data_IF_373111600403
#
_entry.id   IF_373111600403
#
_cell.length_a   1.000
_cell.length_b   1.000
_cell.length_c   1.000
_cell.angle_alpha   90.00
_cell.angle_beta   90.00
_cell.angle_gamma   90.00
#
_symmetry.space_group_name_H-M   'P 1'
#
loop_
_entity.id
_entity.type
_entity.pdbx_description
1 polymer ?
#
# COMPACT_ATOMS: atom_id res chain seq x y z
N UNK A 1 8.59 -12.88 24.93
CA UNK A 1 8.66 -12.99 23.40
C UNK A 1 7.29 -12.91 23.00
N UNK A 2 6.47 -12.29 22.98
CA UNK A 2 5.15 -12.48 21.79
C UNK A 2 4.84 -11.05 21.31
N UNK A 3 5.62 -10.11 20.91
CA UNK A 3 5.71 -9.00 20.29
C UNK A 3 6.12 -9.10 19.19
N UNK A 4 7.33 -10.37 18.67
CA UNK A 4 7.33 -10.07 17.09
C UNK A 4 6.59 -10.57 15.91
N UNK A 5 5.99 -11.60 16.40
CA UNK A 5 4.62 -12.08 15.65
C UNK A 5 3.93 -11.51 15.21
N UNK A 6 3.10 -10.70 16.09
CA UNK A 6 2.10 -9.49 15.74
C UNK A 6 2.04 -8.65 14.51
N UNK A 7 3.60 -8.29 14.60
CA UNK A 7 3.82 -7.61 13.72
C UNK A 7 4.40 -8.36 12.25
N UNK A 8 5.13 -9.57 12.73
CA UNK A 8 4.76 -10.13 11.00
C UNK A 8 3.33 -10.59 10.29
N UNK A 9 2.18 -10.93 11.26
CA UNK A 9 1.08 -11.54 10.84
C UNK A 9 0.40 -9.88 10.09
N UNK A 10 0.90 -9.05 10.23
CA UNK A 10 0.38 -7.80 9.55
C UNK A 10 0.84 -7.25 8.47
N UNK A 11 1.80 -7.92 8.24
CA UNK A 11 3.22 -7.47 7.22
C UNK A 11 2.93 -7.87 5.85
N UNK A 12 1.80 -7.11 4.59
CA UNK A 12 1.40 -7.55 3.75
C UNK A 12 2.03 -7.48 2.97
N UNK A 13 3.35 -6.29 2.96
CA UNK A 13 3.65 -5.63 1.75
C UNK A 13 5.22 -5.44 2.04
N UNK A 14 6.29 -5.80 1.23
CA UNK A 14 7.96 -5.80 1.67
C UNK A 14 8.32 -4.56 0.63
N UNK A 15 9.32 -4.13 0.93
CA UNK A 15 10.65 -3.07 0.53
C UNK A 15 10.76 -3.47 -1.00
N UNK A 16 9.99 -2.84 -1.96
CA UNK A 16 10.23 -2.91 -3.31
C UNK A 16 9.55 -3.57 -4.12
N UNK A 17 8.70 -4.86 -3.31
CA UNK A 17 7.16 -4.92 -3.88
C UNK A 17 6.55 -3.92 -5.09
N UNK A 18 5.63 -4.53 -5.95
CA UNK A 18 4.90 -3.74 -6.37
C UNK A 18 3.22 -4.26 -6.25
N UNK A 19 2.99 -2.75 -5.97
CA UNK A 19 1.42 -2.43 -5.78
C UNK A 19 0.49 -1.84 -7.13
N UNK A 20 -0.58 -2.04 -7.03
CA UNK A 20 -1.64 -2.16 -8.19
C UNK A 20 -2.60 -1.03 -7.12
N UNK A 21 -2.89 0.10 -7.60
CA UNK A 21 -4.72 0.66 -6.94
C UNK A 21 -5.43 0.37 -7.54
N UNK A 22 -6.38 -0.39 -6.90
CA UNK A 22 -7.31 -0.82 -7.26
C UNK A 22 -9.08 -0.12 -6.99
N UNK A 23 -8.87 1.40 -6.47
CA UNK A 23 -9.68 2.29 -6.12
C UNK A 23 -9.44 3.09 -7.00
N UNK A 24 -10.91 4.26 -7.36
CA UNK A 24 -10.66 5.42 -8.09
C UNK A 24 -10.94 6.46 -7.23
N UNK A 25 -11.16 6.40 -6.19
CA UNK A 25 -11.39 7.28 -5.00
C UNK A 25 -10.61 8.35 -5.13
N UNK A 26 -8.95 8.19 -5.01
CA UNK A 26 -8.05 9.26 -5.24
C UNK A 26 -8.32 9.99 -5.98
N UNK A 27 -8.82 9.70 -7.68
CA UNK A 27 -8.76 10.83 -8.45
C UNK A 27 -9.90 11.20 -8.20
N UNK A 28 -11.12 11.01 -7.61
CA UNK A 28 -12.61 11.61 -7.91
C UNK A 28 -12.45 12.24 -6.90
N UNK A 29 -11.35 12.39 -5.76
CA UNK A 29 -11.32 13.32 -4.74
C UNK A 29 -10.12 14.70 -5.03
N UNK A 30 -9.75 14.33 -6.49
CA UNK A 30 -9.12 15.61 -6.74
C UNK A 30 -7.15 15.18 -6.51
N UNK A 31 -6.74 13.87 -6.36
CA UNK A 31 -5.49 13.51 -5.88
C UNK A 31 -5.20 12.57 -7.73
N UNK A 32 -3.74 13.35 -7.82
CA UNK A 32 -3.13 12.78 -9.22
C UNK A 32 -3.13 11.16 -9.36
N UNK A 33 -3.65 10.07 -8.46
CA UNK A 33 -3.40 8.76 -8.50
C UNK A 33 -4.32 7.97 -9.52
N UNK A 34 -4.19 7.35 -10.61
CA UNK A 34 -5.65 7.02 -10.95
C UNK A 34 -5.23 5.54 -10.92
N UNK A 35 -6.91 4.59 -10.94
CA UNK A 35 -6.75 3.61 -10.63
C UNK A 35 -6.29 2.67 -11.52
N UNK A 36 -5.71 1.63 -11.43
CA UNK A 36 -4.56 0.93 -12.11
C UNK A 36 -3.04 1.10 -12.29
N UNK A 37 -2.91 2.19 -11.68
CA UNK A 37 -1.83 2.68 -11.41
C UNK A 37 -0.56 1.95 -10.72
N UNK A 38 0.78 2.10 -10.85
CA UNK A 38 1.17 0.97 -10.14
C UNK A 38 2.57 1.74 -9.74
N UNK A 39 2.87 1.25 -7.88
CA UNK A 39 3.94 1.94 -7.36
C UNK A 39 4.60 1.01 -6.31
N UNK A 40 5.81 1.46 -6.49
CA UNK A 40 6.94 0.60 -5.81
C UNK A 40 6.67 0.94 -4.31
N UNK A 41 6.56 -0.35 -3.29
CA UNK A 41 6.46 -0.15 -2.21
C UNK A 41 7.76 -0.02 -1.28
N UNK A 42 7.68 0.93 -0.17
CA UNK A 42 9.38 1.38 0.31
C UNK A 42 8.64 0.92 1.99
N UNK A 43 7.63 0.57 2.67
CA UNK A 43 7.20 0.12 3.64
C UNK A 43 5.68 -0.28 4.06
N UNK A 44 5.85 -1.15 4.90
CA UNK A 44 3.91 -0.87 5.21
C UNK A 44 3.99 -0.43 6.71
N UNK A 45 3.16 0.39 6.99
CA UNK A 45 3.22 1.08 8.27
C UNK A 45 1.67 0.81 8.98
N UNK A 46 1.28 -0.08 9.86
CA UNK A 46 -0.24 -0.57 10.21
C UNK A 46 -0.77 -0.80 8.89
N UNK A 47 -2.00 -0.27 8.71
CA UNK A 47 -3.05 -0.65 7.38
C UNK A 47 -2.79 0.74 6.40
N UNK A 48 -1.26 1.22 6.38
CA UNK A 48 -1.04 1.91 4.75
C UNK A 48 0.25 1.17 4.22
N UNK A 49 0.33 1.40 2.92
CA UNK A 49 1.64 1.34 2.30
C UNK A 49 1.75 2.18 1.51
N UNK A 50 3.27 2.52 2.05
CA UNK A 50 4.05 3.99 1.48
C UNK A 50 4.71 3.40 0.24
N UNK A 51 5.15 4.27 -0.54
CA UNK A 51 5.85 4.11 -1.81
C UNK A 51 6.32 5.49 -2.49
N UNK A 52 6.86 5.48 -3.65
CA UNK A 52 7.68 6.96 -4.13
C UNK A 52 6.54 7.57 -4.23
N UNK A 53 5.51 7.51 -4.65
CA UNK A 53 4.44 8.32 -4.59
C UNK A 53 3.47 8.99 -3.42
N UNK A 54 3.16 8.25 -3.13
CA UNK A 54 2.67 8.17 -2.20
C UNK A 54 1.93 7.24 -1.25
N UNK A 55 1.08 7.53 -0.26
CA UNK A 55 0.84 6.55 1.02
C UNK A 55 -0.85 6.16 0.61
N UNK A 56 -0.69 4.60 0.15
CA UNK A 56 -2.55 4.16 0.36
C UNK A 56 -2.69 3.17 1.06
N UNK A 57 -4.10 3.02 1.48
CA UNK A 57 -4.60 2.03 2.58
C UNK A 57 -4.36 0.56 1.82
N UNK A 58 -4.29 -0.24 2.64
CA UNK A 58 -3.72 -1.35 2.65
C UNK A 58 -5.06 -1.76 2.04
N UNK A 59 -6.08 -1.69 2.07
CA UNK A 59 -7.74 -2.57 1.36
C UNK A 59 -8.10 -1.47 0.11
N UNK A 60 -7.26 -0.51 -0.57
CA UNK A 60 -7.16 0.01 -1.95
C UNK A 60 -6.39 -0.67 -2.82
N UNK A 61 -5.83 -1.30 -2.45
CA UNK A 61 -3.95 -1.51 -3.39
C UNK A 61 -4.32 -3.42 -2.88
N UNK A 62 -3.89 -3.90 -4.47
CA UNK A 62 -3.51 -5.28 -4.45
C UNK A 62 -1.32 -5.30 -4.68
N UNK A 63 -0.94 -6.58 -4.32
CA UNK A 63 0.40 -7.07 -4.90
C UNK A 63 0.17 -7.41 -6.34
N UNK A 64 1.33 -7.21 -7.16
CA UNK A 64 1.30 -8.16 -8.94
C UNK A 64 2.06 -8.86 -8.85
#
# INVERSE_FOLDING_TARGET
MESDQVFEDYNMYNYGDVIRLETDWYEKNGFPFKRGSCYKVKYQYFDWVITDRGSFSIEDVKKV
#
